data_IF_049409987790
#
_entry.id   IF_049409987790
#
_cell.length_a   1.000
_cell.length_b   1.000
_cell.length_c   1.000
_cell.angle_alpha   90.00
_cell.angle_beta   90.00
_cell.angle_gamma   90.00
#
_symmetry.space_group_name_H-M   'P 1'
#
loop_
_entity.id
_entity.type
_entity.pdbx_description
1 polymer ?
#
# COMPACT_ATOMS: atom_id res chain seq x y z
N UNK A 1 4.98 -11.43 9.98
CA UNK A 1 5.71 -11.94 9.04
C UNK A 1 5.48 -13.31 8.48
N UNK A 2 5.17 -13.84 7.49
CA UNK A 2 4.57 -14.94 7.02
C UNK A 2 5.90 -15.48 6.14
N UNK A 3 5.35 -17.16 6.00
CA UNK A 3 6.52 -17.96 4.67
C UNK A 3 5.47 -17.62 3.48
N UNK A 4 5.98 -17.64 2.65
CA UNK A 4 5.01 -16.91 1.04
C UNK A 4 4.23 -18.50 0.94
N UNK A 5 4.81 -19.45 0.60
CA UNK A 5 4.27 -20.74 0.44
C UNK A 5 2.82 -21.23 1.41
N UNK A 6 3.22 -20.87 2.78
CA UNK A 6 2.23 -20.73 3.91
C UNK A 6 0.89 -20.20 3.65
N UNK A 7 1.52 -18.94 3.37
CA UNK A 7 0.07 -18.13 2.65
C UNK A 7 -0.54 -18.26 1.78
N UNK A 8 0.12 -18.81 0.77
CA UNK A 8 -0.34 -19.20 -0.45
C UNK A 8 -1.44 -20.54 -0.02
N UNK A 9 -0.69 -21.72 1.04
CA UNK A 9 -1.40 -22.87 1.41
C UNK A 9 -2.85 -22.21 2.04
N UNK A 10 -2.53 -21.61 3.05
CA UNK A 10 -3.60 -20.97 4.13
C UNK A 10 -4.87 -20.42 2.74
N UNK A 11 -4.76 -19.48 2.35
CA UNK A 11 -5.62 -18.69 1.95
C UNK A 11 -6.31 -19.73 0.41
N UNK A 12 -5.14 -20.75 0.08
CA UNK A 12 -6.45 -21.46 -0.89
C UNK A 12 -7.23 -22.68 -0.04
N UNK A 13 -6.62 -23.17 1.28
CA UNK A 13 -7.90 -23.70 2.28
C UNK A 13 -8.86 -23.03 3.04
N UNK A 14 -9.06 -22.02 2.79
CA UNK A 14 -9.77 -21.23 3.33
C UNK A 14 -9.77 -20.59 4.45
N UNK A 15 -8.46 -20.69 5.32
CA UNK A 15 -7.83 -19.94 6.81
C UNK A 15 -8.25 -18.68 6.34
N UNK A 16 -8.38 -17.84 6.01
CA UNK A 16 -8.87 -16.35 5.56
C UNK A 16 -10.42 -16.59 5.55
N UNK A 17 -11.46 -16.99 4.89
CA UNK A 17 -12.47 -17.09 4.62
C UNK A 17 -13.03 -16.01 5.34
N UNK A 18 -13.34 -16.26 6.67
CA UNK A 18 -14.32 -15.38 8.00
C UNK A 18 -13.46 -14.11 7.47
N UNK A 19 -12.38 -13.46 7.43
CA UNK A 19 -11.54 -12.46 7.38
C UNK A 19 -12.09 -11.88 5.86
N UNK A 20 -11.58 -12.38 4.95
CA UNK A 20 -12.25 -12.07 3.44
C UNK A 20 -13.89 -11.44 3.48
N UNK A 21 -14.63 -12.81 4.65
CA UNK A 21 -16.11 -12.41 4.46
C UNK A 21 -16.37 -10.76 4.93
N UNK A 22 -15.40 -10.52 6.40
CA UNK A 22 -15.79 -9.65 7.13
C UNK A 22 -15.42 -8.26 5.87
N UNK A 23 -14.16 -8.52 4.91
CA UNK A 23 -14.11 -7.22 3.93
C UNK A 23 -14.53 -7.13 2.92
N UNK A 24 -15.06 -8.19 2.40
CA UNK A 24 -15.68 -7.98 1.08
C UNK A 24 -17.36 -9.28 0.50
N UNK A 25 -17.77 -9.10 1.94
CA UNK A 25 -18.92 -9.98 2.20
C UNK A 25 -19.07 -11.30 1.68
N UNK A 26 -20.16 -11.82 0.91
CA UNK A 26 -20.39 -13.30 0.69
C UNK A 26 -19.67 -14.44 -0.55
N UNK A 27 -19.60 -13.35 -1.15
CA UNK A 27 -18.72 -13.65 -3.01
C UNK A 27 -17.38 -12.90 -2.87
N UNK A 28 -16.16 -13.67 -2.27
CA UNK A 28 -15.19 -13.04 -2.70
C UNK A 28 -13.93 -14.22 -3.27
N UNK A 29 -14.83 -14.88 -4.29
CA UNK A 29 -13.98 -15.40 -4.93
C UNK A 29 -12.49 -14.48 -5.80
N UNK A 30 -13.00 -13.61 -6.80
CA UNK A 30 -12.37 -12.98 -7.03
C UNK A 30 -11.12 -12.61 -6.16
N UNK A 31 -11.21 -11.87 -5.36
CA UNK A 31 -10.65 -11.06 -3.91
C UNK A 31 -9.28 -12.70 -3.55
N UNK A 32 -9.95 -13.85 -3.43
CA UNK A 32 -8.89 -14.90 -3.32
C UNK A 32 -8.01 -14.88 -4.68
N UNK A 33 -9.05 -14.76 -5.85
CA UNK A 33 -7.56 -14.87 -6.59
C UNK A 33 -7.12 -13.86 -6.98
N UNK A 34 -7.36 -12.68 -6.49
CA UNK A 34 -6.49 -11.37 -6.57
C UNK A 34 -5.01 -11.71 -5.28
N UNK A 35 -5.07 -11.88 -4.57
CA UNK A 35 -4.10 -12.31 -3.17
C UNK A 35 -3.20 -13.53 -3.35
N UNK A 36 -3.71 -14.37 -4.35
CA UNK A 36 -2.65 -15.70 -4.79
C UNK A 36 -2.17 -14.90 -5.80
N UNK A 37 -2.61 -14.78 -6.95
CA UNK A 37 -2.16 -14.08 -8.28
C UNK A 37 -0.91 -12.99 -8.09
N UNK A 38 -1.47 -12.08 -6.63
CA UNK A 38 0.02 -10.87 -6.38
C UNK A 38 1.36 -11.88 -5.44
N UNK A 39 0.68 -12.67 -4.68
CA UNK A 39 1.90 -13.74 -3.91
C UNK A 39 2.65 -14.57 -5.16
N UNK A 40 1.76 -15.41 -6.12
CA UNK A 40 2.27 -15.80 -6.77
C UNK A 40 3.28 -14.85 -8.51
N UNK A 41 3.33 -13.82 -8.23
CA UNK A 41 3.27 -12.71 -8.99
C UNK A 41 5.12 -12.27 -8.02
N UNK A 42 4.61 -12.06 -6.98
CA UNK A 42 6.02 -11.74 -5.92
C UNK A 42 7.01 -12.68 -5.47
N UNK A 43 6.73 -14.16 -5.53
CA UNK A 43 7.41 -14.80 -5.86
C UNK A 43 8.36 -15.08 -6.87
N UNK A 44 7.88 -15.63 -8.33
CA UNK A 44 8.35 -15.45 -9.22
C UNK A 44 8.88 -14.40 -9.66
N UNK A 45 9.31 -12.92 -8.99
CA UNK A 45 10.01 -11.48 -9.23
C UNK A 45 10.92 -11.62 -7.85
N UNK A 46 10.43 -11.88 -6.87
CA UNK A 46 11.93 -11.70 -6.01
C UNK A 46 11.92 -13.06 -4.89
N UNK A 47 12.75 -14.20 -5.78
CA UNK A 47 12.25 -15.37 -4.96
C UNK A 47 13.22 -15.70 -4.30
N UNK A 48 14.45 -14.94 -3.62
CA UNK A 48 15.15 -14.63 -1.99
C UNK A 48 14.22 -14.08 -1.29
N UNK A 49 13.34 -13.85 -1.22
CA UNK A 49 12.37 -13.30 0.35
C UNK A 49 10.92 -13.69 0.24
N UNK A 50 11.29 -14.57 1.19
CA UNK A 50 10.32 -16.11 1.55
C UNK A 50 9.63 -15.25 2.29
N UNK A 51 9.55 -14.52 3.46
CA UNK A 51 9.00 -13.83 4.54
C UNK A 51 8.36 -12.76 4.10
N UNK A 52 6.84 -12.93 3.83
CA UNK A 52 6.23 -11.52 3.76
C UNK A 52 5.36 -10.94 4.70
N UNK A 53 5.17 -9.85 4.61
CA UNK A 53 3.80 -8.99 5.12
C UNK A 53 2.79 -9.33 4.24
N UNK A 54 1.49 -9.12 3.96
CA UNK A 54 0.18 -9.23 3.37
C UNK A 54 -0.73 -8.05 4.32
N UNK A 55 -1.09 -6.97 3.35
CA UNK A 55 -1.50 -5.94 3.58
C UNK A 55 -2.73 -5.37 3.05
N UNK A 56 -3.43 -4.94 3.34
CA UNK A 56 -5.25 -4.40 2.41
C UNK A 56 -4.87 -2.68 3.14
N UNK A 57 -5.01 -1.80 2.14
CA UNK A 57 -5.38 -0.45 2.49
C UNK A 57 -6.86 -0.42 1.76
N UNK A 58 -7.99 -0.25 2.24
CA UNK A 58 -9.58 -0.09 1.79
C UNK A 58 -9.43 1.42 0.95
N UNK A 59 -10.53 1.77 -0.13
CA UNK A 59 -10.50 3.08 -0.65
C UNK A 59 -11.67 3.35 0.01
N UNK A 60 -11.46 4.94 0.63
CA UNK A 60 -12.49 5.62 1.19
C UNK A 60 -13.48 5.99 -0.63
N UNK A 61 -14.56 5.59 -0.22
CA UNK A 61 -15.82 6.46 -0.91
C UNK A 61 -16.30 7.16 -0.55
N UNK A 62 -16.81 8.49 -0.54
CA UNK A 62 -17.81 10.00 -0.60
C UNK A 62 -18.93 9.15 -1.15
N UNK A 63 -19.88 9.58 0.57
CA UNK A 63 -21.49 8.93 -0.48
C UNK A 63 -21.87 10.15 -0.06
N UNK A 64 -21.44 11.55 0.29
CA UNK A 64 -22.05 12.26 0.69
C UNK A 64 -21.17 13.61 0.70
N UNK A 65 -20.62 14.17 -0.34
CA UNK A 65 -19.45 15.51 -0.48
C UNK A 65 -18.60 14.94 -1.93
N UNK A 66 -18.97 15.79 -2.75
CA UNK A 66 -18.29 16.22 -3.79
C UNK A 66 -16.98 16.60 -4.11
N UNK A 67 -16.69 16.82 -4.60
CA UNK A 67 -14.88 17.69 -4.44
C UNK A 67 -15.01 18.96 -3.82
N UNK A 68 -15.83 19.53 -3.48
CA UNK A 68 -16.18 20.61 -2.44
C UNK A 68 -16.48 20.15 -1.00
N UNK A 69 -16.84 19.32 -0.59
CA UNK A 69 -17.12 18.83 0.77
C UNK A 69 -15.43 18.32 1.67
N UNK A 70 -14.40 18.20 0.73
CA UNK A 70 -12.87 17.91 0.93
C UNK A 70 -12.21 19.31 1.59
N UNK A 71 -12.83 20.53 1.89
CA UNK A 71 -13.01 21.64 2.70
C UNK A 71 -13.58 21.41 4.01
N UNK A 72 -14.51 21.16 3.97
CA UNK A 72 -15.51 21.17 5.17
C UNK A 72 -15.25 19.97 5.90
N UNK A 73 -15.39 19.73 7.21
CA UNK A 73 -15.07 19.09 8.00
C UNK A 73 -17.03 18.18 7.93
N UNK A 74 -17.44 18.02 6.92
CA UNK A 74 -18.64 17.46 6.60
C UNK A 74 -18.54 16.65 5.90
N UNK A 75 -17.78 15.24 5.31
CA UNK A 75 -17.57 14.37 4.50
C UNK A 75 -18.44 13.41 4.98
N UNK A 76 -19.52 12.29 4.72
CA UNK A 76 -20.41 10.80 5.30
C UNK A 76 -18.58 9.48 4.20
N UNK A 77 -18.11 9.61 4.75
CA UNK A 77 -16.90 8.48 4.09
C UNK A 77 -17.83 6.74 4.66
N UNK A 78 -17.69 6.48 3.62
CA UNK A 78 -17.64 4.70 3.99
C UNK A 78 -16.66 3.77 3.31
N UNK A 79 -15.90 3.13 4.01
CA UNK A 79 -14.68 2.10 3.29
C UNK A 79 -15.81 1.41 2.24
N UNK A 80 -15.21 1.43 0.70
CA UNK A 80 -16.24 0.35 0.02
C UNK A 80 -15.17 -1.15 -0.01
N UNK A 81 -16.14 -2.00 -0.49
CA UNK A 81 -15.30 -3.23 -0.66
C UNK A 81 -14.43 -3.60 -1.73
N UNK A 82 -13.76 -2.55 -1.76
CA UNK A 82 -12.49 -2.04 -2.95
C UNK A 82 -11.49 -1.67 -2.14
N UNK A 83 -10.23 -2.47 -2.34
CA UNK A 83 -9.23 -1.98 -1.72
C UNK A 83 -7.95 -2.22 -3.04
N UNK A 84 -6.49 -1.83 -2.20
CA UNK A 84 -5.74 -1.78 -2.63
C UNK A 84 -4.46 -3.02 -1.77
N UNK A 85 -4.24 -4.14 -2.25
CA UNK A 85 -3.73 -5.02 -1.86
C UNK A 85 -2.19 -4.95 -1.87
N UNK A 86 -1.50 -5.26 -1.11
CA UNK A 86 0.07 -5.36 -1.36
C UNK A 86 0.98 -6.44 0.06
N UNK A 87 1.64 -6.99 -0.67
CA UNK A 87 2.79 -8.37 -0.84
C UNK A 87 4.30 -7.04 -0.79
N UNK A 88 4.58 -7.23 1.08
CA UNK A 88 6.18 -6.68 1.63
C UNK A 88 6.52 -7.60 1.76
N UNK A 89 8.15 -7.40 1.87
CA UNK A 89 9.09 -7.88 2.05
C UNK A 89 10.55 -7.14 2.57
N UNK A 90 11.26 -7.44 3.25
CA UNK A 90 12.49 -6.71 3.86
C UNK A 90 13.53 -7.24 2.23
N UNK A 91 14.40 -6.34 1.74
CA UNK A 91 15.49 -6.02 0.70
C UNK A 91 16.38 -5.95 1.79
N UNK A 92 17.60 -6.95 1.67
CA UNK A 92 19.11 -6.58 2.19
C UNK A 92 19.93 -5.01 1.55
N UNK A 93 19.54 -5.17 0.41
CA UNK A 93 19.99 -3.91 -0.17
C UNK A 93 18.95 -2.24 0.07
N UNK A 94 19.74 -0.97 0.44
CA UNK A 94 18.80 -0.07 0.66
C UNK A 94 18.31 0.20 -0.88
N UNK A 95 17.18 -0.55 -1.38
CA UNK A 95 16.30 -0.22 -2.31
C UNK A 95 14.78 -0.22 -2.49
N UNK A 96 14.41 0.08 -3.19
CA UNK A 96 12.85 0.00 -3.04
C UNK A 96 12.50 -0.72 -4.70
N UNK A 97 12.35 -2.19 -4.73
CA UNK A 97 11.62 -2.44 -5.41
C UNK A 97 10.10 -2.60 -5.33
N UNK A 98 9.42 -1.56 -6.27
CA UNK A 98 8.05 -1.65 -6.31
C UNK A 98 7.08 -1.97 -7.34
N UNK A 99 6.22 -2.32 -7.62
CA UNK A 99 5.27 -3.12 -8.95
C UNK A 99 3.80 -2.91 -8.02
N UNK A 100 3.09 -1.69 -9.36
CA UNK A 100 1.31 -2.35 -9.20
C UNK A 100 1.08 -3.38 -10.26
N UNK A 101 0.25 -4.52 -10.32
CA UNK A 101 0.39 -5.35 -11.49
C UNK A 101 -0.51 -4.06 -12.17
N UNK A 102 -0.33 -4.82 -13.64
CA UNK A 102 -0.45 -4.21 -14.92
C UNK A 102 0.85 -3.11 -15.07
N UNK A 103 1.76 -2.45 -14.17
CA UNK A 103 2.69 -1.61 -14.58
C UNK A 103 4.16 -2.42 -14.37
N UNK A 104 4.95 -1.46 -15.36
CA UNK A 104 6.33 -2.10 -15.20
C UNK A 104 6.74 -1.93 -13.52
N UNK A 105 8.17 -2.89 -13.17
CA UNK A 105 8.19 -3.00 -11.86
C UNK A 105 9.88 -1.66 -11.86
N UNK A 106 9.25 -1.05 -10.87
CA UNK A 106 10.61 0.05 -10.72
C UNK A 106 11.49 -0.33 -9.78
N UNK A 107 12.64 -0.12 -9.71
CA UNK A 107 13.53 0.29 -8.72
C UNK A 107 14.45 0.95 -8.79
N UNK A 108 14.04 1.58 -7.46
CA UNK A 108 14.42 3.20 -6.64
C UNK A 108 15.81 2.83 -5.32
N UNK A 109 16.80 3.10 -5.96
CA UNK A 109 18.19 3.38 -4.89
C UNK A 109 17.78 4.71 -4.22
N UNK A 110 17.69 4.50 -2.52
CA UNK A 110 17.14 5.44 -1.55
C UNK A 110 18.22 6.35 -1.36
N UNK A 111 19.18 6.66 -2.13
CA UNK A 111 20.32 7.32 -2.11
C UNK A 111 19.82 9.16 -2.14
N UNK A 112 19.65 10.04 -0.56
CA UNK A 112 18.71 10.92 -0.25
C UNK A 112 17.07 10.44 -0.54
N UNK A 113 16.57 11.51 0.67
CA UNK A 113 15.36 11.30 0.95
C UNK A 113 14.61 12.42 0.45
N UNK A 114 15.47 13.66 -0.29
CA UNK A 114 15.00 14.94 -1.39
C UNK A 114 13.76 14.83 -1.44
N UNK A 115 12.52 15.55 -2.01
CA UNK A 115 11.73 15.73 -2.85
C UNK A 115 11.85 16.08 -3.69
N UNK A 116 11.97 15.94 -5.09
CA UNK A 116 12.26 16.29 -6.31
C UNK A 116 11.09 16.88 -7.15
N UNK A 117 10.76 18.05 -7.47
CA UNK A 117 9.76 18.23 -8.07
C UNK A 117 9.38 17.77 -9.37
N UNK A 118 10.07 17.22 -9.94
CA UNK A 118 9.97 16.16 -11.06
C UNK A 118 9.77 15.18 -11.06
N UNK A 119 9.29 14.56 -10.32
CA UNK A 119 8.38 13.06 -9.93
C UNK A 119 7.25 13.06 -9.11
N UNK A 120 6.34 14.71 -9.13
CA UNK A 120 5.34 14.62 -8.50
C UNK A 120 3.95 14.09 -9.75
N UNK A 121 3.42 13.70 -8.83
CA UNK A 121 1.79 12.70 -9.34
C UNK A 121 2.68 11.11 -9.74
N UNK A 122 4.01 10.84 -9.51
CA UNK A 122 4.28 9.76 -9.77
C UNK A 122 4.50 9.08 -8.43
N UNK A 123 4.87 7.15 -8.30
CA UNK A 123 5.07 6.61 -7.55
C UNK A 123 6.35 7.07 -7.09
N UNK A 124 7.05 7.64 -7.69
CA UNK A 124 8.39 7.95 -6.73
C UNK A 124 8.43 9.04 -6.26
N UNK A 125 7.55 9.71 -6.09
CA UNK A 125 7.68 10.85 -5.11
C UNK A 125 6.44 10.17 -3.96
N UNK A 126 5.38 9.48 -4.15
CA UNK A 126 4.86 8.89 -2.96
C UNK A 126 6.24 8.23 -2.39
N UNK A 127 6.97 7.46 -2.81
CA UNK A 127 8.07 6.56 -1.87
C UNK A 127 9.02 7.23 -1.70
N UNK A 128 9.83 8.50 -2.10
CA UNK A 128 10.53 9.47 -1.58
C UNK A 128 9.94 10.13 -0.19
N UNK A 129 8.45 10.42 -0.68
CA UNK A 129 8.00 10.83 0.38
C UNK A 129 7.91 10.29 1.92
N UNK A 130 7.47 8.96 1.67
CA UNK A 130 7.22 8.20 2.71
C UNK A 130 8.53 7.68 3.52
N UNK A 131 9.26 7.51 2.62
CA UNK A 131 10.97 7.37 3.54
C UNK A 131 11.37 8.38 4.08
N UNK A 132 11.21 9.90 3.37
CA UNK A 132 11.62 11.18 3.70
C UNK A 132 10.74 11.21 5.28
N UNK A 133 9.48 11.17 5.31
CA UNK A 133 8.72 12.03 6.69
C UNK A 133 9.17 10.45 7.69
N UNK A 134 8.82 9.62 6.85
CA UNK A 134 9.61 8.72 8.56
C UNK A 134 11.09 8.69 9.10
N UNK A 135 11.90 9.64 8.19
CA UNK A 135 13.27 9.70 8.79
C UNK A 135 12.99 10.63 9.40
N UNK A 136 11.99 11.90 8.58
CA UNK A 136 12.00 13.30 9.61
C UNK A 136 12.17 12.69 10.69
N UNK A 137 10.36 11.88 11.07
CA UNK A 137 9.86 11.27 12.79
C UNK A 137 10.74 10.64 13.54
N UNK A 138 12.09 10.03 13.14
CA UNK A 138 12.94 9.25 13.53
C UNK A 138 12.33 8.14 14.00
N UNK A 139 11.80 7.31 12.59
CA UNK A 139 11.30 6.00 12.30
C UNK A 139 12.36 5.73 11.25
N UNK A 140 12.36 4.14 11.60
CA UNK A 140 13.40 3.05 11.10
C UNK A 140 12.46 2.68 9.13
N UNK A 141 13.78 2.92 9.18
CA UNK A 141 13.58 2.99 7.50
C UNK A 141 14.48 1.91 6.56
N UNK A 142 14.36 0.65 5.74
CA UNK A 142 15.46 -0.24 5.42
C UNK A 142 14.61 -0.37 3.73
N UNK A 143 15.72 -0.99 3.15
CA UNK A 143 15.01 -1.72 1.89
C UNK A 143 13.95 -2.59 1.53
N UNK A 144 12.97 -2.35 0.64
CA UNK A 144 11.51 -3.07 0.41
C UNK A 144 11.49 -3.35 -0.45
N UNK A 145 10.22 -4.64 -1.05
CA UNK A 145 9.95 -5.02 -2.29
C UNK A 145 8.50 -4.70 -1.51
N UNK A 146 7.72 -4.11 -2.40
CA UNK A 146 6.32 -3.76 -2.47
C UNK A 146 5.18 -4.32 -3.83
N UNK A 147 4.59 -5.19 -3.52
CA UNK A 147 3.97 -5.61 -5.25
C UNK A 147 2.68 -4.94 -4.09
N UNK A 148 2.21 -4.05 -5.39
CA UNK A 148 0.52 -3.90 -4.90
C UNK A 148 -0.63 -4.54 -6.36
N UNK A 149 -1.78 -4.49 -6.03
CA UNK A 149 -2.65 -4.92 -6.79
C UNK A 149 -3.93 -3.79 -6.52
N UNK A 150 -4.50 -2.86 -6.57
CA UNK A 150 -5.59 -1.78 -6.89
C UNK A 150 -7.22 -3.09 -7.99
N UNK A 151 -7.58 -3.17 -7.04
CA UNK A 151 -9.39 -2.93 -6.80
C UNK A 151 -9.94 -1.84 -7.68
N UNK A 152 -9.20 -0.96 -7.13
CA UNK A 152 -9.72 0.33 -7.83
C UNK A 152 -9.95 1.13 -8.93
N UNK A 153 -10.53 1.42 -9.85
CA UNK A 153 -10.62 1.70 -11.31
C UNK A 153 -10.48 3.02 -11.27
N UNK A 154 -9.91 3.52 -12.76
CA UNK A 154 -9.34 4.52 -13.02
C UNK A 154 -10.97 5.59 -13.31
N UNK A 155 -11.33 6.92 -12.30
CA UNK A 155 -12.21 7.29 -12.95
C UNK A 155 -12.94 7.63 -11.63
N UNK A 156 -13.05 6.74 -10.86
CA UNK A 156 -14.26 6.48 -9.36
C UNK A 156 -14.04 7.38 -8.95
N UNK A 157 -13.81 8.71 -9.01
CA UNK A 157 -13.39 9.62 -7.85
C UNK A 157 -12.36 9.23 -6.47
N UNK A 158 -12.66 8.00 -6.94
CA UNK A 158 -11.35 7.48 -5.82
C UNK A 158 -9.61 7.45 -5.62
N UNK A 159 -8.78 8.25 -5.06
CA UNK A 159 -7.58 8.21 -4.72
C UNK A 159 -6.82 7.44 -5.13
N UNK A 160 -6.36 6.64 -6.20
CA UNK A 160 -5.54 5.23 -6.45
C UNK A 160 -3.99 5.51 -5.98
N UNK A 161 -3.64 6.99 -5.32
CA UNK A 161 -2.57 7.31 -5.19
C UNK A 161 -2.59 7.41 -3.64
N UNK A 162 -3.43 7.73 -3.03
CA UNK A 162 -3.63 7.63 -1.61
C UNK A 162 -3.58 6.37 -0.97
N UNK A 163 -4.27 5.34 -1.29
CA UNK A 163 -4.24 3.85 -1.07
C UNK A 163 -2.82 3.07 -1.50
N UNK A 164 -1.98 3.89 -2.31
CA UNK A 164 -0.65 2.85 -2.30
C UNK A 164 0.03 3.79 -1.51
N UNK A 165 -0.07 5.40 -0.99
CA UNK A 165 0.66 5.55 -0.04
C UNK A 165 0.58 4.98 1.26
N UNK A 166 -0.88 5.05 1.78
CA UNK A 166 -1.32 4.29 2.77
C UNK A 166 -0.55 2.86 3.04
N UNK A 167 -0.33 2.08 1.56
CA UNK A 167 -0.55 0.63 1.89
C UNK A 167 1.83 0.55 1.81
N UNK A 168 2.27 1.95 1.40
CA UNK A 168 3.83 2.22 1.55
C UNK A 168 4.11 2.34 2.84
N UNK A 169 3.11 3.36 3.95
CA UNK A 169 3.51 3.46 5.21
C UNK A 169 3.32 2.10 5.69
N UNK A 170 2.07 1.79 5.74
CA UNK A 170 2.15 0.27 6.61
C UNK A 170 2.86 -0.64 6.20
N UNK A 171 3.50 -0.96 5.01
CA UNK A 171 4.39 -1.73 4.40
C UNK A 171 5.87 -1.39 5.47
N UNK A 172 6.02 -0.19 5.80
CA UNK A 172 7.05 0.52 6.36
C UNK A 172 7.42 0.15 8.17
N UNK A 173 5.70 0.38 8.59
CA UNK A 173 5.63 0.46 9.74
C UNK A 173 5.67 -1.58 10.37
N UNK A 174 5.28 -2.15 9.27
CA UNK A 174 5.46 -3.82 9.38
C UNK A 174 6.57 -4.28 9.53
N UNK A 175 7.36 -3.83 8.23
CA UNK A 175 8.59 -4.29 8.33
C UNK A 175 9.76 -3.71 9.31
N UNK A 176 9.71 -2.73 9.85
CA UNK A 176 10.78 -2.00 10.06
C UNK A 176 10.28 -1.26 12.01
N UNK A 177 9.55 -1.41 11.63
CA UNK A 177 8.60 -0.35 13.70
C UNK A 177 7.74 -1.20 14.05
N UNK A 178 8.08 -3.04 13.65
CA UNK A 178 7.22 -3.70 15.05
C UNK A 178 5.81 -3.53 15.12
N UNK A 179 5.13 -2.54 13.69
CA UNK A 179 3.67 -1.79 13.60
C UNK A 179 3.38 -1.21 15.15
N UNK A 180 4.47 -0.31 15.47
CA UNK A 180 4.07 0.35 16.98
C UNK A 180 3.31 1.85 16.43
N UNK A 181 3.96 2.04 14.86
CA UNK A 181 3.43 3.29 14.39
C UNK A 181 1.72 3.40 14.88
N UNK A 182 1.26 4.05 14.93
CA UNK A 182 -0.47 4.17 15.21
C UNK A 182 -1.03 4.37 13.72
N UNK A 183 -2.47 3.86 13.32
CA UNK A 183 -3.04 3.95 12.16
C UNK A 183 -3.34 5.87 12.06
N UNK A 184 -3.60 6.70 13.28
CA UNK A 184 -3.62 8.18 12.47
C UNK A 184 -2.48 8.97 12.48
N UNK A 185 -1.10 8.11 13.08
CA UNK A 185 -0.01 8.96 12.70
C UNK A 185 -0.11 8.50 11.22
N UNK A 186 -0.09 7.51 10.60
CA UNK A 186 0.28 6.77 9.32
C UNK A 186 -0.56 7.27 8.53
N UNK A 187 -1.66 7.83 8.75
CA UNK A 187 -2.65 8.56 8.00
C UNK A 187 -2.31 10.09 8.21
N UNK A 188 -1.75 10.52 8.97
CA UNK A 188 -0.92 11.94 8.95
C UNK A 188 0.08 12.42 8.15
N UNK A 189 0.91 11.13 8.06
CA UNK A 189 2.04 10.80 7.20
C UNK A 189 1.47 10.58 5.60
N UNK A 190 0.95 9.84 5.69
CA UNK A 190 0.52 10.26 4.23
C UNK A 190 -0.06 11.07 3.52
N UNK A 191 -1.42 11.65 4.48
CA UNK A 191 -1.95 12.61 3.91
C UNK A 191 -0.59 14.34 3.36
N UNK A 192 0.47 13.99 4.68
CA UNK A 192 1.51 14.65 4.07
C UNK A 192 2.25 14.85 3.09
N UNK A 193 2.23 13.22 2.66
CA UNK A 193 2.49 13.13 1.81
C UNK A 193 2.52 13.45 0.18
N UNK A 194 0.77 13.11 -0.22
CA UNK A 194 0.03 13.58 -0.85
C UNK A 194 0.04 14.57 -1.18
N UNK A 195 0.26 15.77 -0.08
CA UNK A 195 0.33 17.08 -0.67
C UNK A 195 1.49 18.17 -0.83
N UNK A 196 2.61 17.35 -0.25
CA UNK A 196 3.96 17.67 -0.13
C UNK A 196 4.77 17.15 -1.19
N UNK A 197 4.92 15.66 -1.60
CA UNK A 197 5.23 14.96 -2.36
C UNK A 197 5.10 14.79 -3.77
N UNK A 198 3.59 14.54 -3.50
CA UNK A 198 3.15 14.69 -5.08
C UNK A 198 2.55 15.16 -5.54
N UNK A 199 1.99 16.08 -5.03
CA UNK A 199 1.69 17.37 -5.35
C UNK A 199 0.09 17.34 -5.66
N UNK A 200 -0.92 16.59 -4.55
CA UNK A 200 -2.20 16.05 -4.36
C UNK A 200 -2.97 17.87 -4.82
N UNK A 201 -3.57 18.45 -6.05
CA UNK A 201 -4.21 19.75 -5.94
C UNK A 201 -5.00 19.73 -4.87
#
# INVERSE_FOLDING_TARGET
MRHIDELIRDIRDGTFDAQLTLLYGGDFFEQRNRYLHLLFTFSKRVPECTKVALISSPCKVDLLGGYEARQSDKAVTMAANVDCIGIAAKLPARNVLFRSLGFPMMNMNLDGFLRRRQEAHSPRAIIRGIYSRFNYLGYNVGGMALFTHSGITSGAGLSSSTSVSVLMAMAMNVLYNDSSISTDELYRITHWVENNCFMKS
#
